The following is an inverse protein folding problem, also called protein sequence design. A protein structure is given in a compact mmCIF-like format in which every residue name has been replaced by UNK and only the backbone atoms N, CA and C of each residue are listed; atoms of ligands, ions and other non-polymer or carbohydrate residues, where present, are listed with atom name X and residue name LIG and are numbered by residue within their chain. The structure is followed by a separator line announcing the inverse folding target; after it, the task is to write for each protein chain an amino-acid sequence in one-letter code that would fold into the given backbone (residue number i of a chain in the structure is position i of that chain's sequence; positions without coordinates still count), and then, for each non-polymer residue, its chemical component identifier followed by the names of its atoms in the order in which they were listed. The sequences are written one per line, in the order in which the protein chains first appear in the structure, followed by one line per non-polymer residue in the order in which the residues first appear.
data_IF_171300318737
#
_entry.id   IF_171300318737
#
_cell.length_a   1.000
_cell.length_b   1.000
_cell.length_c   1.000
_cell.angle_alpha   90.00
_cell.angle_beta   90.00
_cell.angle_gamma   90.00
#
_symmetry.space_group_name_H-M   'P 1'
#
loop_
_entity.id
_entity.type
_entity.pdbx_description
1 polymer ?
#
# COMPACT_ATOMS: atom_id res chain seq x y z
N UNK A 1 -7.78 -78.16 44.02
CA UNK A 1 -7.72 -77.85 42.50
C UNK A 1 -8.03 -78.78 41.50
N UNK A 2 -8.60 -79.04 40.80
CA UNK A 2 -8.64 -79.93 39.56
C UNK A 2 -7.64 -79.22 38.16
N UNK A 3 -6.74 -79.58 37.69
CA UNK A 3 -6.20 -78.94 36.54
C UNK A 3 -7.17 -77.75 35.93
N UNK A 4 -8.71 -78.68 35.81
CA UNK A 4 -9.56 -77.61 34.89
C UNK A 4 -9.94 -76.58 35.78
N UNK A 5 -10.12 -76.22 36.84
CA UNK A 5 -10.56 -75.53 37.35
C UNK A 5 -9.20 -73.98 37.33
N UNK A 6 -7.96 -74.64 37.51
CA UNK A 6 -7.07 -73.34 37.53
C UNK A 6 -6.75 -73.24 36.03
N UNK A 7 -7.22 -74.22 34.78
CA UNK A 7 -7.31 -73.27 33.33
C UNK A 7 -8.19 -72.98 32.91
N UNK A 8 -9.73 -72.90 33.51
CA UNK A 8 -10.39 -71.96 33.54
C UNK A 8 -10.07 -70.55 34.79
N UNK A 9 -9.67 -70.58 35.51
CA UNK A 9 -9.26 -69.17 36.50
C UNK A 9 -7.70 -68.52 35.52
N UNK A 10 -6.97 -69.02 34.82
CA UNK A 10 -6.34 -68.43 34.11
C UNK A 10 -6.60 -68.01 33.35
N UNK A 11 -7.80 -68.35 32.05
CA UNK A 11 -8.49 -67.94 31.03
C UNK A 11 -8.89 -66.71 31.27
N UNK A 12 -10.06 -67.06 32.69
CA UNK A 12 -10.63 -65.48 33.36
C UNK A 12 -9.92 -64.53 33.35
N UNK A 13 -8.84 -64.60 34.07
CA UNK A 13 -7.67 -63.91 34.19
C UNK A 13 -7.14 -63.04 33.01
N UNK A 14 -7.06 -63.94 31.72
CA UNK A 14 -6.30 -63.12 30.60
C UNK A 14 -7.54 -62.44 29.92
N UNK A 15 -9.11 -63.25 29.77
CA UNK A 15 -9.82 -62.23 29.16
C UNK A 15 -10.25 -61.18 29.65
N UNK A 16 -9.80 -60.67 31.50
CA UNK A 16 -10.12 -59.50 32.33
C UNK A 16 -9.50 -58.76 31.69
N UNK A 17 -7.72 -59.17 32.18
CA UNK A 17 -6.59 -58.15 30.95
C UNK A 17 -6.90 -57.73 29.84
N UNK A 18 -7.20 -58.33 29.05
CA UNK A 18 -7.80 -57.71 27.91
C UNK A 18 -8.85 -56.82 27.75
N UNK A 19 -9.55 -57.29 28.15
CA UNK A 19 -10.83 -56.19 28.67
C UNK A 19 -10.21 -54.77 28.78
N UNK A 20 -9.67 -55.12 30.07
CA UNK A 20 -9.18 -53.57 30.74
C UNK A 20 -8.49 -53.08 29.76
N UNK A 21 -7.02 -53.54 29.01
CA UNK A 21 -6.59 -52.96 27.72
C UNK A 21 -7.23 -52.00 26.57
N UNK A 22 -8.04 -52.80 26.26
CA UNK A 22 -8.98 -52.59 24.89
C UNK A 22 -10.08 -51.33 25.75
N UNK A 23 -10.30 -50.97 26.79
CA UNK A 23 -11.21 -49.73 27.58
C UNK A 23 -9.67 -48.95 27.80
N UNK A 24 -8.80 -49.05 28.11
CA UNK A 24 -7.67 -47.93 28.48
C UNK A 24 -6.95 -47.36 27.02
N UNK A 25 -7.34 -48.25 25.60
CA UNK A 25 -6.72 -47.84 24.37
C UNK A 25 -7.95 -47.44 23.45
N UNK A 26 -9.29 -47.82 24.10
CA UNK A 26 -10.21 -46.72 23.56
C UNK A 26 -10.72 -45.60 24.51
N UNK A 27 -10.12 -45.60 25.54
CA UNK A 27 -9.91 -43.60 26.33
C UNK A 27 -9.03 -43.26 25.45
N UNK A 28 -7.93 -43.89 25.55
CA UNK A 28 -6.50 -42.85 24.95
C UNK A 28 -7.00 -42.27 23.49
N UNK A 29 -7.49 -43.17 22.97
CA UNK A 29 -8.12 -42.58 21.72
C UNK A 29 -9.34 -41.61 21.70
N UNK A 30 -10.24 -41.92 22.43
CA UNK A 30 -11.28 -40.41 22.83
C UNK A 30 -10.53 -39.36 23.67
N UNK A 31 -9.25 -39.13 23.99
CA UNK A 31 -8.30 -38.43 24.63
C UNK A 31 -7.86 -37.56 23.52
N UNK A 32 -7.10 -38.36 22.38
CA UNK A 32 -6.45 -37.81 21.45
C UNK A 32 -7.45 -37.21 20.57
N UNK A 33 -8.68 -37.66 20.45
CA UNK A 33 -9.84 -36.74 19.79
C UNK A 33 -10.42 -35.39 20.09
N UNK A 34 -10.66 -35.17 21.57
CA UNK A 34 -10.65 -34.46 22.27
C UNK A 34 -9.68 -32.99 22.28
N UNK A 35 -8.34 -33.61 22.56
CA UNK A 35 -7.41 -32.35 22.49
C UNK A 35 -7.44 -31.90 21.09
N UNK A 36 -7.91 -32.25 20.20
CA UNK A 36 -7.99 -31.84 18.44
C UNK A 36 -6.69 -32.39 17.76
N UNK A 37 -6.19 -33.20 18.52
CA UNK A 37 -4.75 -34.12 18.05
C UNK A 37 -4.97 -34.39 16.72
N UNK A 38 -4.30 -33.80 15.36
CA UNK A 38 -4.91 -34.20 13.86
C UNK A 38 -3.95 -34.64 13.77
N UNK A 39 -3.79 -36.44 13.33
CA UNK A 39 -2.64 -36.57 12.24
C UNK A 39 -2.74 -36.04 11.18
N UNK A 40 -1.81 -35.17 10.34
CA UNK A 40 -1.64 -34.43 9.18
C UNK A 40 -0.85 -33.49 9.39
N UNK A 41 -0.20 -32.80 8.49
CA UNK A 41 -0.04 -31.20 8.27
C UNK A 41 -1.34 -30.36 8.76
N UNK A 42 -1.40 -29.23 9.47
CA UNK A 42 -2.17 -28.24 9.40
C UNK A 42 -2.83 -28.07 8.09
N UNK A 43 -4.06 -28.09 7.99
CA UNK A 43 -4.97 -27.33 6.59
C UNK A 43 -4.10 -25.91 5.97
N UNK A 44 -3.62 -25.93 5.06
CA UNK A 44 -2.62 -24.51 4.80
C UNK A 44 -3.71 -23.27 4.74
N UNK A 45 -3.15 -22.39 5.24
CA UNK A 45 -3.41 -21.65 6.24
C UNK A 45 -3.78 -20.42 4.65
N UNK A 46 -4.86 -19.52 4.87
CA UNK A 46 -5.52 -18.69 4.19
C UNK A 46 -4.24 -18.32 3.14
N UNK A 47 -4.69 -18.36 1.56
CA UNK A 47 -3.47 -17.51 0.52
C UNK A 47 -3.47 -16.54 1.43
N UNK A 48 -2.66 -15.83 1.49
CA UNK A 48 -2.04 -14.33 1.41
C UNK A 48 -2.60 -13.84 0.37
N UNK A 49 -3.54 -12.78 0.81
CA UNK A 49 -4.12 -11.51 -0.48
C UNK A 49 -2.94 -11.21 -1.29
N UNK A 50 -3.57 -11.57 -2.70
CA UNK A 50 -2.23 -11.08 -3.71
C UNK A 50 -2.66 -9.69 -4.04
N UNK A 51 -1.36 -9.45 -4.06
CA UNK A 51 -1.40 -7.83 -4.38
C UNK A 51 -0.94 -7.88 -6.02
N UNK A 52 -1.86 -7.13 -6.93
CA UNK A 52 -1.36 -7.19 -8.27
C UNK A 52 -1.14 -5.77 -8.70
N UNK A 53 0.15 -5.83 -9.13
CA UNK A 53 0.46 -4.06 -9.66
C UNK A 53 -0.81 -3.84 -11.30
N UNK A 54 -1.65 -2.70 -10.91
CA UNK A 54 -2.44 -2.67 -11.44
C UNK A 54 -2.51 -2.54 -12.79
N UNK A 55 -1.03 -1.69 -12.94
CA UNK A 55 -0.74 -1.05 -14.34
C UNK A 55 -0.55 -2.49 -15.65
N UNK A 56 0.65 -3.54 -14.89
CA UNK A 56 1.08 -4.75 -15.46
C UNK A 56 0.56 -5.76 -15.37
N UNK A 57 -0.27 -6.45 -14.31
CA UNK A 57 -1.14 -7.37 -13.77
C UNK A 57 -0.33 -8.22 -13.27
N UNK A 58 0.99 -7.69 -13.13
CA UNK A 58 1.85 -8.71 -11.94
C UNK A 58 1.73 -9.17 -10.98
N UNK A 59 1.80 -10.00 -10.02
CA UNK A 59 1.95 -10.58 -9.13
C UNK A 59 3.42 -9.96 -8.05
N UNK A 60 2.84 -9.08 -7.75
CA UNK A 60 4.01 -7.93 -6.81
C UNK A 60 3.97 -8.28 -5.14
N UNK A 61 3.33 -9.19 -4.70
CA UNK A 61 2.98 -9.92 -3.17
C UNK A 61 3.73 -9.87 -2.30
N UNK A 62 5.06 -10.87 -3.29
CA UNK A 62 6.69 -10.43 -2.43
C UNK A 62 7.36 -9.24 -2.66
N UNK A 63 7.31 -8.14 -3.68
CA UNK A 63 7.48 -7.14 -3.67
C UNK A 63 7.52 -6.17 -1.84
N UNK A 64 8.85 -5.50 -1.77
CA UNK A 64 8.67 -4.38 -0.78
C UNK A 64 7.58 -4.23 0.10
N UNK A 65 7.34 -3.73 1.23
CA UNK A 65 5.65 -2.96 1.50
C UNK A 65 6.44 -1.12 1.07
N UNK A 66 6.94 -1.04 0.62
CA UNK A 66 6.96 0.39 0.27
C UNK A 66 7.62 0.58 -1.36
N UNK A 67 7.30 1.74 -1.94
CA UNK A 67 7.68 2.28 -3.16
C UNK A 67 8.58 3.49 -2.91
N UNK A 68 9.62 3.15 -4.10
CA UNK A 68 10.56 4.76 -3.85
C UNK A 68 10.09 5.57 -5.05
N UNK A 69 9.03 6.45 -5.31
CA UNK A 69 8.51 7.10 -6.57
C UNK A 69 9.73 8.15 -6.77
N UNK A 70 9.76 8.81 -8.01
CA UNK A 70 10.45 9.37 -8.54
C UNK A 70 9.77 10.87 -8.59
N UNK A 71 10.24 11.88 -8.05
CA UNK A 71 9.55 13.13 -8.30
C UNK A 71 9.50 13.69 -9.20
N UNK A 72 7.89 14.13 -9.89
CA UNK A 72 7.68 15.00 -10.51
C UNK A 72 7.20 16.31 -10.57
N UNK A 73 7.27 17.00 -11.23
CA UNK A 73 6.51 18.56 -11.15
C UNK A 73 5.59 19.15 -11.81
N UNK A 74 4.42 19.66 -11.98
CA UNK A 74 3.73 20.23 -13.18
C UNK A 74 3.11 21.45 -12.25
N UNK A 75 3.48 22.49 -13.47
CA UNK A 75 3.10 23.56 -13.19
C UNK A 75 2.17 24.25 -13.99
N UNK A 76 0.94 24.33 -13.59
CA UNK A 76 -0.42 24.66 -14.27
C UNK A 76 -0.32 26.36 -14.03
N UNK A 77 0.30 27.02 -13.60
CA UNK A 77 0.39 27.85 -13.21
C UNK A 77 1.28 29.16 -14.35
N UNK A 78 0.89 30.40 -14.23
CA UNK A 78 1.80 31.90 -15.17
C UNK A 78 3.44 31.87 -14.14
N UNK A 79 2.76 31.19 -12.93
CA UNK A 79 3.99 31.57 -11.72
C UNK A 79 5.52 30.33 -12.16
N UNK A 80 6.09 30.61 -12.02
CA UNK A 80 7.73 29.77 -11.82
C UNK A 80 7.85 29.32 -10.46
N UNK A 81 8.06 28.07 -9.93
CA UNK A 81 9.15 27.78 -9.19
C UNK A 81 10.11 27.73 -9.40
N UNK A 82 10.74 27.99 -7.62
CA UNK A 82 12.45 28.04 -7.75
C UNK A 82 13.02 26.87 -7.10
N UNK A 83 11.92 26.41 -6.30
CA UNK A 83 12.43 25.02 -5.99
C UNK A 83 10.76 24.29 -4.95
N UNK A 84 10.99 22.84 -5.14
CA UNK A 84 9.87 22.43 -4.54
C UNK A 84 10.94 20.60 -4.23
N UNK A 85 10.53 20.22 -3.01
CA UNK A 85 10.52 19.45 -2.04
C UNK A 85 9.56 18.63 -1.48
N UNK A 86 9.58 17.46 -1.44
CA UNK A 86 9.11 16.43 -0.93
C UNK A 86 9.33 15.68 0.00
N UNK A 87 8.95 15.05 0.75
CA UNK A 87 9.52 14.40 2.28
C UNK A 87 11.18 14.51 2.67
N UNK A 88 11.42 16.13 2.46
CA UNK A 88 13.21 16.46 2.41
C UNK A 88 13.75 16.04 1.02
N UNK A 89 13.25 14.89 0.23
CA UNK A 89 13.44 15.11 -1.04
C UNK A 89 13.34 16.20 -1.95
N UNK A 90 14.53 16.72 -2.59
CA UNK A 90 14.56 18.03 -3.71
C UNK A 90 13.74 17.13 -5.04
N UNK A 91 13.07 17.80 -5.40
CA UNK A 91 12.43 17.59 -6.64
C UNK A 91 12.60 18.56 -7.90
N UNK A 92 13.71 19.57 -7.64
CA UNK A 92 13.96 21.13 -8.43
C UNK A 92 12.81 22.12 -8.27
N UNK A 93 13.35 23.17 -9.58
CA UNK A 93 12.25 24.21 -9.85
C UNK A 93 11.12 23.69 -10.93
N UNK A 94 10.83 24.45 -11.68
CA UNK A 94 9.65 24.30 -12.79
C UNK A 94 9.56 25.88 -13.44
N UNK A 95 9.60 26.06 -14.51
CA UNK A 95 9.15 27.09 -15.44
C UNK A 95 7.31 27.09 -15.38
N UNK A 96 6.83 28.62 -16.20
CA UNK A 96 5.03 28.72 -15.70
C UNK A 96 4.93 27.40 -16.61
N UNK A 97 3.67 26.75 -16.51
CA UNK A 97 3.24 26.14 -17.48
C UNK A 97 3.79 25.23 -18.26
N UNK A 98 4.71 24.45 -17.18
CA UNK A 98 5.50 23.20 -17.68
C UNK A 98 5.31 22.05 -16.86
N UNK A 99 5.81 20.84 -17.24
CA UNK A 99 6.28 19.80 -16.12
C UNK A 99 7.09 18.94 -16.59
N UNK A 100 7.71 18.19 -15.83
CA UNK A 100 9.29 17.21 -15.55
C UNK A 100 8.82 16.08 -15.84
N UNK A 101 9.40 15.76 -16.26
CA UNK A 101 8.88 13.82 -16.86
C UNK A 101 9.48 13.13 -15.56
N UNK A 102 9.82 13.65 -14.61
CA UNK A 102 10.31 12.97 -13.30
C UNK A 102 11.82 12.74 -13.30
N UNK A 103 12.73 13.38 -12.89
CA UNK A 103 14.24 12.63 -13.30
C UNK A 103 14.82 12.87 -11.43
N UNK A 104 14.01 13.33 -10.55
CA UNK A 104 14.52 13.27 -9.29
C UNK A 104 14.41 12.10 -7.92
N UNK A 105 14.84 11.58 -7.93
CA UNK A 105 14.84 10.64 -7.03
C UNK A 105 14.98 10.82 -5.46
N UNK A 106 14.12 10.33 -4.39
CA UNK A 106 13.02 9.79 -4.55
C UNK A 106 12.07 10.21 -3.03
N UNK A 107 10.89 9.92 -2.93
CA UNK A 107 9.94 10.04 -1.82
C UNK A 107 9.86 8.23 -2.13
N UNK A 108 9.60 7.53 -0.49
CA UNK A 108 9.30 6.56 -0.24
C UNK A 108 7.81 6.96 0.44
N UNK A 109 7.02 6.12 -0.11
CA UNK A 109 5.07 5.68 0.12
C UNK A 109 4.98 4.25 0.50
N UNK A 110 4.35 3.71 1.10
CA UNK A 110 3.74 2.57 0.99
C UNK A 110 3.16 2.06 -0.12
N UNK A 111 3.13 1.05 0.22
CA UNK A 111 2.69 0.26 -1.39
C UNK A 111 1.02 -0.01 -1.37
N UNK A 112 0.37 -0.45 -0.29
CA UNK A 112 -0.68 -0.62 0.08
C UNK A 112 -1.09 1.25 0.68
N UNK A 113 -2.18 2.23 -0.27
CA UNK A 113 -2.74 3.32 -0.07
C UNK A 113 -3.35 2.83 1.89
N UNK A 114 -2.96 3.58 2.43
CA UNK A 114 -4.11 3.91 3.73
C UNK A 114 -4.55 5.31 3.92
N UNK A 115 -5.93 5.45 4.61
CA UNK A 115 -6.30 6.76 4.79
C UNK A 115 -5.76 7.29 6.15
N UNK A 116 -5.41 9.02 5.84
CA UNK A 116 -4.28 9.83 6.57
C UNK A 116 -3.04 9.67 5.46
N UNK A 117 -2.78 8.92 4.47
CA UNK A 117 -1.41 9.29 4.31
C UNK A 117 -1.21 10.62 3.59
N UNK A 118 -0.25 11.25 3.87
CA UNK A 118 0.34 12.67 3.94
C UNK A 118 1.88 12.59 3.61
N UNK A 119 2.19 13.94 2.79
CA UNK A 119 3.63 14.10 2.78
C UNK A 119 3.63 15.22 3.24
N UNK A 120 4.83 16.27 3.93
CA UNK A 120 5.59 17.19 4.11
C UNK A 120 5.98 17.83 2.60
N UNK A 121 5.00 18.69 1.73
CA UNK A 121 5.86 19.57 0.67
C UNK A 121 6.02 21.27 1.28
N UNK A 122 7.38 21.33 0.64
CA UNK A 122 8.10 22.46 0.37
C UNK A 122 8.02 23.06 -0.43
N UNK A 123 7.86 24.68 -0.96
CA UNK A 123 7.88 24.84 -2.65
C UNK A 123 8.10 26.43 -2.24
N UNK A 124 8.79 27.06 -3.04
CA UNK A 124 8.56 28.78 -3.77
C UNK A 124 8.55 28.87 -4.64
N UNK A 125 7.81 29.78 -5.31
CA UNK A 125 7.65 30.63 -6.25
C UNK A 125 8.26 31.34 -6.70
N UNK A 126 8.57 32.34 -7.84
CA UNK A 126 9.24 33.22 -8.57
C UNK A 126 9.60 34.44 -7.59
N UNK A 127 7.98 35.07 -7.16
CA UNK A 127 7.70 36.31 -6.81
C UNK A 127 8.62 35.97 -5.30
N UNK A 128 8.00 34.79 -4.51
CA UNK A 128 8.79 34.41 -3.74
C UNK A 128 10.20 34.83 -2.89
N UNK A 129 10.95 34.23 -4.04
CA UNK A 129 12.70 34.46 -4.31
C UNK A 129 13.06 35.50 -4.42
N UNK A 130 11.94 36.73 -4.96
CA UNK A 130 12.89 37.78 -5.63
C UNK A 130 12.43 38.83 -4.45
N UNK A 131 11.13 38.42 -3.93
CA UNK A 131 11.09 39.42 -2.33
C UNK A 131 11.83 38.91 -0.88
N UNK A 132 12.28 37.55 -1.15
CA UNK A 132 13.11 37.14 -0.49
C UNK A 132 13.40 35.58 -0.54
N UNK A 133 15.32 35.48 -0.90
CA UNK A 133 15.48 34.32 -1.21
C UNK A 133 15.59 33.16 -0.02
N UNK A 134 15.48 33.71 1.12
CA UNK A 134 15.20 32.53 1.66
C UNK A 134 13.83 31.93 2.41
N UNK A 135 12.75 32.62 2.05
CA UNK A 135 11.01 32.20 2.10
C UNK A 135 10.91 30.91 1.40
N UNK A 136 9.73 30.67 1.66
CA UNK A 136 9.04 29.08 1.14
C UNK A 136 7.88 28.87 2.08
N UNK A 137 6.90 28.18 1.47
CA UNK A 137 5.91 27.40 2.06
C UNK A 137 6.25 26.22 2.15
N UNK A 138 5.50 25.80 3.01
CA UNK A 138 5.90 24.90 3.82
C UNK A 138 4.60 23.68 4.24
N UNK A 139 3.61 22.72 3.69
CA UNK A 139 2.33 22.14 4.22
C UNK A 139 2.44 20.77 4.02
N UNK A 140 1.68 20.31 4.86
CA UNK A 140 1.00 19.01 4.96
C UNK A 140 0.08 18.65 3.77
N UNK A 141 0.49 17.60 2.59
CA UNK A 141 -0.61 17.34 1.77
C UNK A 141 -1.10 16.27 1.81
N UNK A 142 -2.55 15.85 1.86
CA UNK A 142 -2.45 14.30 1.69
C UNK A 142 -2.49 13.82 0.15
N UNK A 143 -2.02 12.53 0.18
CA UNK A 143 -2.06 12.01 -1.07
C UNK A 143 -3.35 10.97 -1.26
N UNK A 144 -3.94 11.67 -2.38
CA UNK A 144 -4.73 10.71 -3.22
C UNK A 144 -4.89 9.46 -3.55
N UNK A 145 -5.99 8.45 -2.90
CA UNK A 145 -5.86 6.95 -2.84
C UNK A 145 -5.39 6.60 -4.48
N UNK A 146 -4.18 5.17 -4.51
CA UNK A 146 -3.95 5.02 -5.56
C UNK A 146 -4.21 3.21 -5.49
N UNK A 147 -3.97 2.96 -6.18
CA UNK A 147 -3.67 1.30 -6.16
C UNK A 147 -2.83 0.88 -6.36
N UNK A 148 -2.18 -0.37 -5.56
CA UNK A 148 -1.06 -0.81 -5.85
C UNK A 148 -0.09 -1.05 -7.01
N UNK A 149 1.37 -0.30 -7.42
CA UNK A 149 2.01 -0.57 -8.40
C UNK A 149 3.68 -0.62 -7.76
N UNK A 150 4.36 -0.88 -9.19
CA UNK A 150 5.73 -1.44 -8.76
C UNK A 150 6.49 -0.12 -8.52
N UNK A 151 6.50 0.71 -10.12
CA UNK A 151 7.52 1.82 -9.57
C UNK A 151 7.03 3.12 -10.53
N UNK A 152 7.20 4.40 -10.30
CA UNK A 152 6.49 5.12 -10.60
C UNK A 152 6.74 6.89 -10.33
N UNK A 153 6.28 7.55 -10.26
CA UNK A 153 6.53 9.03 -10.16
C UNK A 153 5.26 9.61 -8.54
N UNK A 154 5.90 10.22 -8.13
CA UNK A 154 4.94 11.46 -6.87
C UNK A 154 4.93 12.54 -7.88
N UNK A 155 3.86 13.51 -8.58
CA UNK A 155 3.63 14.61 -8.61
C UNK A 155 3.52 15.69 -7.85
N UNK A 156 4.12 16.55 -7.66
CA UNK A 156 3.94 18.08 -7.08
C UNK A 156 3.31 18.60 -8.37
N UNK A 157 2.27 19.11 -7.78
CA UNK A 157 1.18 19.75 -8.63
C UNK A 157 0.68 21.25 -8.19
N UNK A 158 1.26 22.84 -8.87
CA UNK A 158 0.93 23.62 -8.55
C UNK A 158 0.06 24.08 -9.42
N UNK A 159 -0.80 25.12 -9.12
CA UNK A 159 -2.01 25.72 -9.94
C UNK A 159 -2.45 27.27 -9.38
N UNK A 160 -2.88 28.10 -10.26
CA UNK A 160 -3.60 29.39 -9.64
C UNK A 160 -3.90 29.55 -7.93
N UNK A 161 -2.83 30.55 -7.83
CA UNK A 161 -3.82 30.85 -5.79
C UNK A 161 -2.94 30.39 -5.09
N UNK A 162 -1.95 29.14 -5.19
CA UNK A 162 -1.25 28.83 -4.11
C UNK A 162 -1.99 27.22 -4.01
N UNK A 163 -2.91 26.72 -4.75
CA UNK A 163 -3.67 25.41 -4.69
C UNK A 163 -2.41 24.34 -5.01
N UNK A 164 -2.64 23.62 -4.43
CA UNK A 164 -1.51 22.48 -4.73
C UNK A 164 -1.92 21.20 -4.39
N UNK A 165 -1.59 20.24 -5.13
CA UNK A 165 -2.14 18.81 -5.13
C UNK A 165 -0.41 18.04 -4.78
N UNK A 166 -0.54 16.73 -4.23
CA UNK A 166 0.24 15.48 -4.80
C UNK A 166 -0.39 14.23 -4.98
N UNK A 167 0.25 13.63 -6.24
CA UNK A 167 -0.30 12.24 -6.96
C UNK A 167 0.79 11.01 -6.99
N UNK A 168 0.70 10.16 -6.35
CA UNK A 168 1.22 8.64 -6.47
C UNK A 168 0.95 7.89 -7.70
N UNK A 169 1.42 7.96 -8.80
CA UNK A 169 1.26 7.49 -9.90
C UNK A 169 1.98 6.85 -10.77
N UNK A 170 1.90 5.93 -12.11
CA UNK A 170 2.83 5.33 -12.64
C UNK A 170 2.93 6.17 -14.23
N UNK A 171 1.59 7.08 -14.30
CA UNK A 171 1.68 7.70 -15.44
C UNK A 171 1.69 9.34 -15.02
N UNK A 172 2.06 10.07 -16.17
CA UNK A 172 1.97 11.46 -16.28
C UNK A 172 1.00 12.26 -16.61
N UNK A 173 0.91 13.29 -15.89
CA UNK A 173 -0.28 14.18 -16.65
C UNK A 173 -0.49 14.30 -17.98
N UNK A 174 -1.50 14.09 -18.60
CA UNK A 174 -1.70 14.51 -20.45
C UNK A 174 -1.51 12.41 -20.85
N UNK A 175 -1.30 11.45 -20.02
CA UNK A 175 -0.80 10.66 -20.29
C UNK A 175 -2.59 9.78 -20.37
N UNK A 176 -2.98 9.15 -21.58
CA UNK A 176 -4.63 8.48 -21.57
C UNK A 176 -5.25 7.16 -20.08
N UNK A 177 -3.62 6.86 -19.29
CA UNK A 177 -3.74 6.35 -17.90
C UNK A 177 -3.67 7.23 -16.98
N UNK A 178 -3.62 8.17 -17.02
CA UNK A 178 -3.36 9.28 -15.85
C UNK A 178 -4.70 9.45 -15.39
N UNK A 179 -5.42 9.11 -14.17
CA UNK A 179 -6.32 8.70 -13.43
C UNK A 179 -7.47 9.81 -13.06
N UNK A 180 -6.62 10.87 -13.69
CA UNK A 180 -7.70 12.13 -13.72
C UNK A 180 -7.37 12.83 -14.76
N UNK A 181 -8.61 12.78 -15.47
CA UNK A 181 -8.76 13.83 -16.64
C UNK A 181 -8.03 15.08 -16.31
N UNK A 182 -6.48 15.43 -16.80
CA UNK A 182 -6.10 16.14 -16.60
C UNK A 182 -4.95 16.26 -17.55
N UNK A 183 -4.63 17.36 -18.49
CA UNK A 183 -3.53 17.77 -19.55
C UNK A 183 -2.73 17.78 -18.73
N UNK A 184 -1.27 17.52 -20.15
CA UNK A 184 -0.37 18.45 -19.43
C UNK A 184 -0.33 19.78 -19.11
N UNK A 185 0.87 20.10 -18.49
CA UNK A 185 0.71 21.77 -17.84
C UNK A 185 0.73 22.75 -19.17
N UNK A 186 1.53 22.65 -19.92
CA UNK A 186 1.91 23.67 -20.94
C UNK A 186 0.25 23.67 -21.49
N UNK A 187 -0.62 22.56 -21.81
CA UNK A 187 -1.60 22.77 -22.96
C UNK A 187 -2.90 22.92 -22.03
N UNK A 188 -2.74 22.51 -20.69
CA UNK A 188 -4.42 22.86 -20.43
C UNK A 188 -4.67 23.78 -19.71
N UNK A 189 -5.89 24.30 -19.50
CA UNK A 189 -6.78 25.74 -19.64
C UNK A 189 -8.24 25.53 -19.26
N UNK A 190 -8.78 24.27 -19.02
CA UNK A 190 -10.19 24.30 -18.64
C UNK A 190 -10.17 24.63 -16.88
N UNK A 191 -10.73 25.37 -16.87
CA UNK A 191 -10.90 25.28 -15.24
C UNK A 191 -11.91 24.51 -14.71
N UNK A 192 -12.56 24.08 -15.38
CA UNK A 192 -13.53 23.06 -14.88
C UNK A 192 -12.64 21.34 -14.53
N UNK A 193 -11.91 21.11 -15.31
CA UNK A 193 -11.16 20.23 -15.07
C UNK A 193 -10.05 20.52 -14.13
N UNK A 194 -9.50 21.43 -14.27
CA UNK A 194 -8.87 21.72 -12.99
C UNK A 194 -9.42 21.82 -11.71
N UNK A 195 -10.39 22.28 -11.26
CA UNK A 195 -11.38 22.15 -10.37
C UNK A 195 -11.97 20.67 -10.18
N UNK A 196 -12.18 20.09 -10.91
CA UNK A 196 -12.49 18.58 -10.73
C UNK A 196 -11.16 17.97 -10.67
N UNK A 197 -10.29 18.14 -10.77
CA UNK A 197 -9.14 17.69 -10.18
C UNK A 197 -8.88 17.62 -8.82
N UNK A 198 -9.00 19.10 -8.20
CA UNK A 198 -8.73 19.18 -6.87
C UNK A 198 -9.70 18.62 -6.17
N UNK A 199 -11.01 18.63 -6.47
CA UNK A 199 -12.11 18.57 -5.62
C UNK A 199 -12.09 17.39 -5.60
N UNK A 200 -11.70 16.11 -6.61
CA UNK A 200 -11.57 14.26 -6.32
C UNK A 200 -10.11 14.34 -5.46
N UNK A 201 -9.43 14.85 -5.71
CA UNK A 201 -7.96 14.40 -5.11
C UNK A 201 -8.03 15.00 -3.68
N UNK A 202 -8.97 16.17 -3.50
CA UNK A 202 -8.93 16.56 -1.55
C UNK A 202 -9.70 15.33 -1.05
N UNK A 203 -10.75 14.90 -1.89
CA UNK A 203 -11.78 13.76 -1.21
C UNK A 203 -11.00 12.56 -0.89
N UNK A 204 -10.25 12.27 -2.11
CA UNK A 204 -10.01 10.70 -2.05
C UNK A 204 -8.37 11.24 -1.14
N UNK A 205 -7.92 11.74 -0.67
CA UNK A 205 -6.66 12.19 0.29
C UNK A 205 -7.12 12.35 1.64
N UNK A 206 -8.72 12.36 2.06
CA UNK A 206 -9.50 12.84 3.56
C UNK A 206 -9.90 11.39 3.84
N UNK A 207 -10.63 10.61 3.24
CA UNK A 207 -11.04 9.03 3.39
C UNK A 207 -12.11 9.23 4.96
N UNK A 208 -13.81 10.06 4.86
CA UNK A 208 -14.48 9.83 5.16
C UNK A 208 -14.63 9.50 6.96
#
# INVERSE_FOLDING_TARGET
MSNLERIAAVKKVLVRAALVGLTLFALAGLVLKLMGFRIGPPPPGLPKPRIIDYTSGHDITDAPPEMHLTIGIANYSDEGLGIVVINEAWGGGMEPRTSSNGRTCCVTLPRIWHPGLKVTVAYRTSSMFLKDPHSYVEKEIAVPRYKPFLDGFIFFMYFRGDEVGVIATPYFPGFPKFAYDLDFADSERDPERINGFLEVTARDGVAE
#
